data_IF_189650967851
#
_entry.id   IF_189650967851
#
_cell.length_a   1.000
_cell.length_b   1.000
_cell.length_c   1.000
_cell.angle_alpha   90.00
_cell.angle_beta   90.00
_cell.angle_gamma   90.00
#
_symmetry.space_group_name_H-M   'P 1'
#
loop_
_entity.id
_entity.type
_entity.pdbx_description
1 polymer ?
#
# COMPACT_ATOMS: atom_id res chain seq x y z
N UNK A 1 -13.62 -15.31 10.95
CA UNK A 1 -12.55 -16.30 9.63
C UNK A 1 -13.91 -16.02 8.52
N UNK A 2 -12.92 -15.22 7.16
CA UNK A 2 -13.74 -15.33 5.95
C UNK A 2 -13.53 -16.57 4.98
N UNK A 3 -13.76 -17.61 5.22
CA UNK A 3 -13.59 -19.30 4.64
C UNK A 3 -13.91 -18.78 3.01
N UNK A 4 -13.13 -18.58 2.32
CA UNK A 4 -13.20 -18.58 0.83
C UNK A 4 -12.19 -18.13 0.24
N UNK A 5 -10.98 -19.47 0.10
CA UNK A 5 -10.00 -19.07 -0.82
C UNK A 5 -10.83 -19.34 -2.23
N UNK A 6 -10.50 -18.46 -2.70
CA UNK A 6 -11.54 -18.23 -4.51
C UNK A 6 -10.48 -19.27 -5.13
N UNK A 7 -10.98 -20.62 -5.34
CA UNK A 7 -10.09 -21.51 -6.24
C UNK A 7 -9.58 -20.66 -7.67
N UNK A 8 -8.09 -20.90 -7.62
CA UNK A 8 -8.18 -20.88 -9.29
C UNK A 8 -6.82 -19.79 -8.97
N UNK A 9 -6.46 -18.95 -8.43
CA UNK A 9 -5.46 -18.12 -8.24
C UNK A 9 -4.31 -18.53 -6.97
N UNK A 10 -3.72 -19.26 -7.58
CA UNK A 10 -2.25 -19.57 -7.06
C UNK A 10 -2.57 -19.29 -5.36
N UNK A 11 -0.62 -19.59 -4.60
CA UNK A 11 -0.69 -19.97 -3.38
C UNK A 11 -0.86 -18.79 -2.56
N UNK A 12 -2.13 -17.58 -3.01
CA UNK A 12 -2.32 -16.20 -2.27
C UNK A 12 -2.22 -16.53 -0.98
N UNK A 13 -1.34 -17.01 0.04
CA UNK A 13 -1.20 -16.89 1.96
C UNK A 13 -1.44 -15.19 1.97
N UNK A 14 -3.13 -15.17 2.37
CA UNK A 14 -3.33 -13.54 2.44
C UNK A 14 -2.79 -13.33 4.44
N UNK A 15 -1.74 -12.52 4.69
CA UNK A 15 -1.09 -12.80 5.69
C UNK A 15 -2.25 -12.34 7.02
N UNK A 16 -2.56 -12.55 8.04
CA UNK A 16 -2.96 -11.91 9.28
C UNK A 16 -2.47 -11.02 10.16
N UNK A 17 -3.07 -9.58 10.60
CA UNK A 17 -2.23 -8.87 11.39
C UNK A 17 -3.37 -8.61 12.67
N UNK A 18 -2.42 -8.38 13.83
CA UNK A 18 -3.50 -8.27 14.82
C UNK A 18 -4.13 -6.59 14.92
N UNK A 19 -3.51 -5.53 14.02
CA UNK A 19 -3.75 -4.29 14.22
C UNK A 19 -3.66 -3.54 12.86
N UNK A 20 -4.52 -2.25 12.00
CA UNK A 20 -4.47 -2.13 11.34
C UNK A 20 -3.25 -1.57 10.81
N UNK A 21 -2.56 -1.31 11.94
CA UNK A 21 -1.19 -0.53 11.70
C UNK A 21 0.17 -1.52 11.22
N UNK A 22 -0.28 -2.66 11.96
CA UNK A 22 0.61 -4.04 11.24
C UNK A 22 0.53 -4.14 9.98
N UNK A 23 -0.49 -4.53 9.71
CA UNK A 23 -0.66 -4.80 8.13
C UNK A 23 -0.07 -3.48 7.44
N UNK A 24 -0.06 -2.00 7.24
CA UNK A 24 0.43 -1.05 6.75
C UNK A 24 2.19 -0.88 6.85
N UNK A 25 2.67 -1.64 8.24
CA UNK A 25 4.00 -1.50 8.38
C UNK A 25 4.23 -2.42 7.58
N UNK A 26 3.72 -4.10 7.59
CA UNK A 26 4.25 -4.83 6.38
C UNK A 26 4.46 -5.05 5.28
N UNK A 27 3.19 -4.09 4.91
CA UNK A 27 3.32 -3.29 3.48
C UNK A 27 4.29 -2.46 2.62
N UNK A 28 4.63 -1.29 3.88
CA UNK A 28 5.46 -0.63 3.21
C UNK A 28 7.16 -1.37 3.63
N UNK A 29 7.23 -2.35 4.37
CA UNK A 29 8.22 -3.31 4.69
C UNK A 29 8.55 -3.68 3.06
N UNK A 30 7.16 -4.54 2.68
CA UNK A 30 7.46 -5.32 1.45
C UNK A 30 7.61 -4.20 0.19
N UNK A 31 7.31 -3.09 -0.08
CA UNK A 31 7.63 -2.09 -0.72
C UNK A 31 9.01 -1.85 -0.81
N UNK A 32 10.05 -1.64 -0.05
CA UNK A 32 11.42 -0.96 1.08
C UNK A 32 12.06 -1.96 0.44
N UNK A 33 11.76 -3.15 0.88
CA UNK A 33 12.65 -4.05 0.48
C UNK A 33 12.46 -5.58 -0.55
N UNK A 34 11.27 -5.94 -0.97
CA UNK A 34 11.24 -6.77 -1.95
C UNK A 34 11.67 -6.54 -3.13
N UNK A 35 12.52 -7.39 -4.07
CA UNK A 35 13.25 -7.44 -5.59
C UNK A 35 12.25 -6.65 -6.97
N UNK A 36 11.38 -6.99 -6.48
CA UNK A 36 9.89 -7.21 -7.58
C UNK A 36 9.94 -5.17 -7.51
N UNK A 37 10.01 -4.33 -6.19
CA UNK A 37 9.61 -2.79 -6.27
C UNK A 37 11.42 -2.23 -6.47
N UNK A 38 11.92 -2.75 -6.94
CA UNK A 38 13.21 -1.81 -7.33
C UNK A 38 12.88 -0.50 -7.99
N UNK A 39 11.98 -0.40 -9.06
CA UNK A 39 11.58 0.28 -9.75
C UNK A 39 10.95 1.93 -8.99
N UNK A 40 10.13 0.88 -8.32
CA UNK A 40 9.70 2.31 -7.16
C UNK A 40 11.21 2.63 -6.25
N UNK A 41 11.80 1.82 -5.82
CA UNK A 41 13.10 2.22 -4.64
C UNK A 41 13.42 3.73 -5.56
N UNK A 42 14.23 2.84 -7.04
CA UNK A 42 14.73 4.07 -7.93
C UNK A 42 14.44 4.86 -7.83
N UNK A 43 12.93 5.00 -7.89
CA UNK A 43 12.28 6.62 -8.64
C UNK A 43 12.38 7.15 -7.10
N UNK A 44 11.93 6.63 -6.47
CA UNK A 44 11.99 7.35 -5.15
C UNK A 44 12.78 8.06 -4.61
N UNK A 45 14.35 7.45 -5.04
CA UNK A 45 15.91 8.04 -5.01
C UNK A 45 16.03 9.29 -5.76
N UNK A 46 15.48 9.26 -6.93
CA UNK A 46 15.54 9.90 -8.21
C UNK A 46 15.42 11.44 -7.87
N UNK A 47 14.10 11.68 -6.44
CA UNK A 47 13.59 12.92 -6.48
C UNK A 47 13.67 13.24 -4.87
N UNK A 48 14.05 14.20 -4.40
CA UNK A 48 13.58 15.10 -3.01
C UNK A 48 12.23 15.01 -2.59
N UNK A 49 11.03 14.82 -3.07
CA UNK A 49 10.06 14.68 -3.14
C UNK A 49 9.02 14.13 -4.04
N UNK A 50 8.93 13.21 -4.44
CA UNK A 50 8.06 12.09 -5.51
C UNK A 50 6.74 11.94 -4.97
N UNK A 51 6.12 12.46 -6.21
CA UNK A 51 4.62 12.42 -6.10
C UNK A 51 4.07 11.01 -5.56
N UNK A 52 2.57 10.56 -5.23
CA UNK A 52 2.65 9.58 -4.64
C UNK A 52 2.30 8.63 -6.55
N UNK A 53 1.68 9.67 -7.88
CA UNK A 53 1.29 9.48 -9.07
C UNK A 53 2.83 9.27 -9.93
N UNK A 54 4.16 9.40 -9.32
CA UNK A 54 5.37 9.30 -9.79
C UNK A 54 5.56 7.91 -9.11
N UNK A 55 5.71 7.88 -7.53
CA UNK A 55 5.78 6.31 -7.36
C UNK A 55 4.73 5.10 -7.80
N UNK A 56 4.06 5.37 -7.70
CA UNK A 56 3.19 4.48 -8.66
C UNK A 56 3.17 3.88 -9.74
N UNK A 57 3.90 4.19 -10.56
CA UNK A 57 4.30 3.97 -11.72
C UNK A 57 5.53 2.45 -11.12
N UNK A 58 5.95 2.49 -10.22
CA UNK A 58 6.88 1.24 -9.55
C UNK A 58 6.18 0.08 -9.43
N UNK A 59 4.62 0.01 -9.70
CA UNK A 59 4.44 -0.73 -8.61
C UNK A 59 3.61 -1.94 -9.97
N UNK A 60 4.00 -1.80 -10.81
CA UNK A 60 3.65 -2.35 -11.82
C UNK A 60 3.71 -4.41 -11.31
N UNK A 61 4.76 -4.92 -10.91
CA UNK A 61 4.53 -5.81 -10.06
C UNK A 61 3.61 -6.10 -9.10
N UNK A 62 2.59 -5.60 -8.34
CA UNK A 62 1.63 -5.51 -7.38
C UNK A 62 0.72 -6.51 -7.74
N UNK A 63 0.16 -6.37 -9.10
CA UNK A 63 -0.96 -6.51 -9.71
C UNK A 63 -0.56 -7.78 -10.81
N UNK A 64 -1.44 -8.95 -10.61
CA UNK A 64 -1.33 -9.66 -12.22
C UNK A 64 -2.08 -8.84 -13.08
N UNK A 65 -2.42 -7.87 -13.18
CA UNK A 65 -2.98 -6.94 -13.94
C UNK A 65 -1.80 -5.80 -14.65
N UNK A 66 -0.68 -5.96 -13.69
CA UNK A 66 0.13 -5.38 -14.01
C UNK A 66 0.07 -3.50 -14.53
N UNK A 67 0.02 -2.84 -16.30
CA UNK A 67 -0.07 -1.38 -16.15
C UNK A 67 -1.36 -1.14 -15.39
N UNK A 68 -2.32 -1.96 -16.05
CA UNK A 68 -3.83 -1.58 -15.75
C UNK A 68 -3.93 -1.37 -14.35
N UNK A 69 -3.39 -1.61 -13.65
CA UNK A 69 -3.17 -1.91 -12.17
C UNK A 69 -2.88 -0.26 -12.03
N UNK A 70 -1.79 -0.14 -12.37
CA UNK A 70 -1.07 1.54 -12.03
C UNK A 70 -1.86 2.21 -12.63
N UNK A 71 -2.42 2.38 -13.69
CA UNK A 71 -3.70 3.31 -14.46
C UNK A 71 -4.70 3.93 -13.46
N UNK A 72 -5.71 2.42 -12.76
CA UNK A 72 -6.58 2.95 -11.68
C UNK A 72 -5.90 3.04 -10.60
N UNK A 73 -4.77 3.06 -10.51
CA UNK A 73 -4.27 3.56 -9.06
C UNK A 73 -3.68 5.09 -9.31
N UNK A 74 -3.55 5.62 -10.31
CA UNK A 74 -3.03 7.03 -10.61
C UNK A 74 -4.62 7.72 -10.81
N UNK A 75 -5.58 7.03 -11.08
CA UNK A 75 -6.84 7.88 -11.50
C UNK A 75 -7.78 7.61 -9.86
N UNK A 76 -7.42 7.08 -9.05
CA UNK A 76 -8.00 7.26 -8.13
C UNK A 76 -7.24 8.09 -6.82
N UNK A 77 -5.57 8.19 -7.42
CA UNK A 77 -5.18 9.38 -6.25
C UNK A 77 -5.27 10.62 -6.98
N UNK A 78 -5.78 10.95 -8.25
CA UNK A 78 -6.44 12.42 -9.19
C UNK A 78 -7.50 12.44 -8.63
N UNK A 79 -8.57 11.54 -8.64
CA UNK A 79 -9.97 11.95 -8.64
C UNK A 79 -10.57 12.00 -6.91
N UNK A 80 -9.78 11.64 -5.85
CA UNK A 80 -9.43 11.81 -4.94
C UNK A 80 -8.40 13.25 -4.57
N UNK A 81 -7.70 13.79 -5.46
CA UNK A 81 -7.09 14.80 -4.99
C UNK A 81 -6.08 14.66 -3.76
N UNK A 82 -5.30 13.27 -3.81
CA UNK A 82 -4.82 12.69 -2.62
C UNK A 82 -3.60 13.51 -2.75
N UNK A 83 -2.76 13.70 -3.83
CA UNK A 83 -1.69 15.20 -3.94
C UNK A 83 -1.70 16.23 -2.67
N UNK A 84 -2.89 16.58 -2.36
CA UNK A 84 -2.68 17.60 -1.52
C UNK A 84 -2.21 17.39 -0.27
N UNK A 85 -2.44 15.78 0.18
CA UNK A 85 -1.28 15.00 1.40
C UNK A 85 -0.18 14.98 1.20
N UNK A 86 0.31 15.52 -0.38
CA UNK A 86 2.31 15.25 -0.02
C UNK A 86 2.29 16.14 0.89
N UNK A 87 2.13 17.25 1.01
CA UNK A 87 2.69 17.99 2.22
C UNK A 87 2.35 17.87 3.84
N UNK A 88 1.30 17.45 3.86
CA UNK A 88 0.47 17.04 5.45
C UNK A 88 1.58 16.06 6.07
N UNK A 89 1.28 16.81 7.07
CA UNK A 89 2.36 16.80 8.88
C UNK A 89 1.21 16.25 9.54
N UNK A 90 1.56 15.21 10.95
CA UNK A 90 1.05 14.99 11.84
C UNK A 90 0.55 15.68 12.60
N UNK A 91 -0.55 16.13 13.06
CA UNK A 91 -1.23 16.95 14.10
C UNK A 91 -0.08 16.72 15.27
N UNK A 92 0.41 18.11 15.98
CA UNK A 92 0.64 17.78 17.40
C UNK A 92 -0.02 17.20 18.23
N UNK A 93 -0.28 16.13 18.52
CA UNK A 93 -1.25 15.44 19.01
C UNK A 93 -1.22 14.11 19.49
N UNK A 94 -1.99 13.26 20.49
CA UNK A 94 -1.72 12.34 21.29
C UNK A 94 -2.19 11.10 20.01
N UNK A 95 -1.14 10.36 19.76
CA UNK A 95 -1.24 9.44 18.91
C UNK A 95 -2.35 8.35 19.14
N UNK A 96 -3.60 8.26 18.29
CA UNK A 96 -4.59 7.25 18.65
C UNK A 96 -4.07 6.00 17.93
N UNK A 97 -3.94 4.40 18.41
CA UNK A 97 -3.89 3.22 18.30
C UNK A 97 -5.50 3.11 18.13
N UNK A 98 -5.78 2.77 16.70
CA UNK A 98 -7.33 1.53 16.32
C UNK A 98 -6.86 0.19 16.31
N UNK A 99 -6.82 -0.35 17.40
CA UNK A 99 -7.32 -1.59 17.75
C UNK A 99 -8.44 -2.36 17.46
N UNK A 100 -8.66 -3.13 16.55
CA UNK A 100 -9.42 -3.74 15.71
C UNK A 100 -10.59 -4.59 17.58
N UNK A 101 -11.82 -4.17 17.85
CA UNK A 101 -12.33 -4.94 19.01
C UNK A 101 -12.43 -6.24 18.21
N UNK A 102 -12.01 -7.36 19.47
CA UNK A 102 -11.76 -9.07 18.53
C UNK A 102 -13.41 -9.44 17.99
N UNK A 103 -13.61 -9.72 17.27
CA UNK A 103 -14.76 -11.04 16.97
C UNK A 103 -14.25 -11.55 18.47
N UNK A 104 -15.68 -11.54 19.12
CA UNK A 104 -15.88 -12.27 20.43
C UNK A 104 -15.92 -13.89 20.42
N UNK A 105 -15.31 -14.37 20.89
CA UNK A 105 -14.86 -16.19 21.29
C UNK A 105 -16.38 -16.40 21.25
#
# INVERSE_FOLDING_TARGET
VPQQQRDGMGDYKIRAFATPLDSVEAYMLNLNSHAAYADLRARRAQSESPSGSDLAAGLTSYSERGADYVSSLRAIISVNKLSNLDTAVLADGPTTIVNPVGDGS
#
